data_IF_260165369649
#
_entry.id   IF_260165369649
#
_cell.length_a   1.000
_cell.length_b   1.000
_cell.length_c   1.000
_cell.angle_alpha   90.00
_cell.angle_beta   90.00
_cell.angle_gamma   90.00
#
_symmetry.space_group_name_H-M   'P 1'
#
loop_
_entity.id
_entity.type
_entity.pdbx_description
1 polymer ?
#
# COMPACT_ATOMS: atom_id res chain seq x y z
N UNK A 1 20.31 -15.93 4.99
CA UNK A 1 18.96 -15.29 5.03
C UNK A 1 19.51 -13.86 6.18
N UNK A 2 19.91 -14.13 7.26
CA UNK A 2 20.12 -12.92 8.00
C UNK A 2 20.91 -12.11 7.47
N UNK A 3 22.23 -12.61 7.42
CA UNK A 3 23.35 -11.48 6.46
C UNK A 3 22.52 -10.74 5.46
N UNK A 4 22.02 -11.89 4.42
CA UNK A 4 21.23 -10.80 3.31
C UNK A 4 20.07 -9.92 3.68
N UNK A 5 19.45 -10.06 4.62
CA UNK A 5 18.57 -8.99 5.11
C UNK A 5 19.39 -8.17 6.17
N UNK A 6 20.21 -8.02 6.43
CA UNK A 6 21.18 -7.28 7.38
C UNK A 6 21.78 -6.45 6.57
N UNK A 7 22.84 -6.86 5.38
CA UNK A 7 23.53 -5.95 4.60
C UNK A 7 22.38 -5.67 3.25
N UNK A 8 21.80 -6.02 2.67
CA UNK A 8 21.20 -5.83 1.67
C UNK A 8 19.65 -5.29 2.02
N UNK A 9 18.68 -5.81 2.78
CA UNK A 9 17.45 -5.49 3.11
C UNK A 9 17.27 -4.61 3.77
N UNK A 10 17.84 -4.07 4.69
CA UNK A 10 17.63 -2.78 5.30
C UNK A 10 18.39 -2.06 4.06
N UNK A 11 19.23 -1.61 3.24
CA UNK A 11 19.12 -0.34 2.58
C UNK A 11 18.68 -0.44 1.33
N UNK A 12 18.11 -1.79 0.70
CA UNK A 12 17.27 -1.95 -0.61
C UNK A 12 16.36 -1.70 -0.58
N UNK A 13 15.61 -2.12 0.68
CA UNK A 13 13.92 -2.31 0.85
C UNK A 13 12.98 -1.13 0.90
N UNK A 14 11.63 -0.74 0.81
CA UNK A 14 11.10 -0.23 1.21
C UNK A 14 10.67 -0.54 2.84
N UNK A 15 9.68 0.17 3.89
CA UNK A 15 9.58 -0.37 4.84
C UNK A 15 8.69 -1.83 5.23
N UNK A 16 7.62 -0.86 3.88
CA UNK A 16 6.69 -2.32 4.25
C UNK A 16 6.94 -3.78 2.92
N UNK A 17 7.89 -3.95 2.72
CA UNK A 17 8.75 -4.59 2.02
C UNK A 17 9.97 -5.02 3.04
N UNK A 18 10.21 -4.13 3.94
CA UNK A 18 11.13 -4.95 4.76
C UNK A 18 10.46 -5.51 5.62
N UNK A 19 9.49 -5.04 6.41
CA UNK A 19 8.06 -6.07 6.91
C UNK A 19 7.72 -7.10 6.60
N UNK A 20 7.36 -7.01 5.29
CA UNK A 20 6.74 -8.60 4.66
C UNK A 20 7.66 -9.56 4.10
N UNK A 21 9.08 -8.86 3.86
CA UNK A 21 9.98 -9.90 3.20
C UNK A 21 10.79 -10.65 5.05
N UNK A 22 10.47 -9.92 6.11
CA UNK A 22 11.16 -10.56 6.98
C UNK A 22 10.24 -11.30 7.98
N UNK A 23 8.47 -11.12 7.42
CA UNK A 23 7.71 -11.90 7.83
C UNK A 23 8.14 -12.80 6.80
N UNK A 24 7.99 -13.10 5.79
CA UNK A 24 8.24 -14.56 4.67
C UNK A 24 9.27 -15.42 5.39
N UNK A 25 10.10 -14.67 5.74
CA UNK A 25 10.89 -15.10 6.87
C UNK A 25 10.84 -16.84 7.66
N UNK A 26 10.41 -15.52 8.48
CA UNK A 26 10.15 -15.74 9.90
C UNK A 26 9.02 -16.78 10.06
N UNK A 27 8.14 -16.81 9.46
CA UNK A 27 6.96 -17.60 9.34
C UNK A 27 6.98 -18.80 8.68
N UNK A 28 7.38 -18.60 7.13
CA UNK A 28 7.44 -19.50 6.26
C UNK A 28 8.94 -20.27 6.24
N UNK A 29 10.12 -19.62 5.45
CA UNK A 29 10.61 -20.17 5.21
C UNK A 29 12.10 -20.76 6.45
N UNK A 30 12.17 -19.94 7.25
CA UNK A 30 12.87 -20.12 8.26
C UNK A 30 12.93 -21.71 9.08
N UNK A 31 11.19 -21.89 9.33
CA UNK A 31 10.83 -23.35 9.68
C UNK A 31 10.98 -24.04 9.04
N UNK A 32 11.95 -24.02 7.84
CA UNK A 32 11.79 -25.48 6.75
C UNK A 32 13.27 -25.29 6.34
N UNK A 33 13.63 -24.30 5.81
CA UNK A 33 14.46 -24.12 5.27
C UNK A 33 16.13 -23.36 6.34
N UNK A 34 15.87 -23.03 6.92
CA UNK A 34 16.51 -22.28 7.60
C UNK A 34 18.32 -23.29 8.39
N UNK A 35 17.80 -24.55 8.84
CA UNK A 35 18.63 -25.65 8.96
C UNK A 35 19.64 -26.18 7.90
N UNK A 36 18.99 -25.93 6.61
CA UNK A 36 19.78 -26.34 5.53
C UNK A 36 21.09 -25.87 5.82
N UNK A 37 21.99 -26.31 5.04
CA UNK A 37 23.13 -25.63 3.95
C UNK A 37 22.76 -24.84 3.21
N UNK A 38 23.30 -24.14 2.28
CA UNK A 38 23.34 -23.64 0.96
C UNK A 38 23.59 -24.12 -0.14
N UNK A 39 24.67 -25.64 -0.13
CA UNK A 39 24.48 -26.14 -1.20
C UNK A 39 23.87 -27.33 -0.86
N UNK A 40 22.51 -27.67 -0.13
CA UNK A 40 21.63 -28.61 0.66
C UNK A 40 20.48 -27.99 -0.69
N UNK A 41 20.47 -27.03 -0.41
CA UNK A 41 18.85 -26.20 -1.04
C UNK A 41 19.24 -26.32 -3.02
N UNK A 42 18.81 -27.67 -3.09
CA UNK A 42 18.33 -27.80 -4.49
C UNK A 42 17.40 -27.31 -5.27
N UNK A 43 16.73 -26.96 -6.52
CA UNK A 43 15.55 -27.02 -6.79
C UNK A 43 14.45 -27.91 -6.91
N UNK A 44 14.85 -29.26 -6.17
CA UNK A 44 13.98 -30.19 -6.27
C UNK A 44 13.78 -29.80 -4.25
N UNK A 45 14.59 -29.39 -3.55
CA UNK A 45 14.28 -29.14 -2.51
C UNK A 45 13.19 -28.06 -2.42
N UNK A 46 13.37 -26.99 -3.25
CA UNK A 46 12.05 -25.72 -3.20
C UNK A 46 11.04 -26.02 -3.48
N UNK A 47 10.83 -26.89 -4.94
CA UNK A 47 9.99 -27.29 -5.07
C UNK A 47 8.95 -28.25 -4.31
N UNK A 48 9.88 -29.08 -3.59
CA UNK A 48 8.31 -29.82 -2.27
C UNK A 48 8.74 -28.87 -0.93
N UNK A 49 9.21 -27.86 -1.09
CA UNK A 49 9.00 -26.58 -0.44
C UNK A 49 7.08 -26.18 -0.37
N UNK A 50 7.47 -25.91 -1.78
CA UNK A 50 6.67 -24.90 -2.34
C UNK A 50 4.96 -25.48 -2.59
N UNK A 51 5.47 -26.80 -2.40
CA UNK A 51 4.25 -28.13 -2.77
C UNK A 51 3.87 -28.46 -0.96
N UNK A 52 4.50 -27.74 0.11
CA UNK A 52 4.10 -28.07 1.32
C UNK A 52 3.77 -27.05 1.68
N UNK A 53 3.96 -25.55 1.25
CA UNK A 53 3.31 -24.95 2.12
C UNK A 53 1.77 -24.61 1.56
N UNK A 54 1.86 -25.39 -0.06
CA UNK A 54 0.05 -25.54 0.00
C UNK A 54 -0.37 -26.06 0.98
N UNK A 55 -0.07 -26.67 1.81
CA UNK A 55 -0.45 -27.77 2.79
C UNK A 55 -0.39 -26.66 4.07
N UNK A 56 0.23 -25.48 4.07
CA UNK A 56 0.65 -24.47 5.35
C UNK A 56 0.06 -23.81 5.68
N UNK A 57 -0.76 -23.64 6.64
CA UNK A 57 -1.84 -22.38 7.57
C UNK A 57 -1.47 -21.26 7.31
N UNK A 58 -2.33 -20.17 6.53
CA UNK A 58 -1.77 -19.18 5.92
C UNK A 58 -1.79 -17.67 7.71
N UNK A 59 -0.78 -16.97 7.89
CA UNK A 59 -0.88 -16.18 8.52
C UNK A 59 -0.22 -15.22 8.37
N UNK A 60 -1.37 -14.20 9.27
CA UNK A 60 -0.69 -12.56 8.92
C UNK A 60 0.10 -11.96 9.35
N UNK A 61 0.90 -11.69 8.12
CA UNK A 61 2.60 -11.08 7.65
C UNK A 61 2.68 -9.85 8.93
N UNK A 62 1.76 -9.44 9.28
CA UNK A 62 1.97 -7.82 10.22
C UNK A 62 1.44 -7.93 11.35
N UNK A 63 0.92 -8.97 12.13
CA UNK A 63 0.59 -9.41 12.93
C UNK A 63 1.32 -10.24 14.12
N UNK A 64 2.00 -10.03 15.39
CA UNK A 64 2.56 -10.72 16.26
C UNK A 64 1.31 -10.96 16.96
N UNK A 65 0.44 -10.61 17.06
CA UNK A 65 -0.49 -11.72 18.27
C UNK A 65 -0.69 -12.67 17.81
N UNK A 66 -1.37 -13.59 18.96
CA UNK A 66 -1.35 -15.33 18.72
C UNK A 66 -2.83 -15.53 17.27
N UNK A 67 -1.88 -16.33 16.30
CA UNK A 67 -2.32 -16.27 15.15
C UNK A 67 -4.30 -16.57 15.56
N UNK A 68 -4.83 -15.98 15.04
CA UNK A 68 -6.14 -16.35 14.49
C UNK A 68 -5.80 -17.25 13.19
N UNK A 69 -6.16 -18.65 13.22
CA UNK A 69 -6.12 -19.33 12.29
C UNK A 69 -7.21 -18.95 11.29
N UNK A 70 -6.71 -18.33 10.22
CA UNK A 70 -7.96 -17.89 9.14
C UNK A 70 -8.61 -18.86 8.67
N UNK A 71 -8.04 -20.68 9.08
CA UNK A 71 -8.72 -21.17 7.92
C UNK A 71 -8.26 -22.10 7.15
N UNK A 72 -7.61 -20.52 6.14
CA UNK A 72 -7.26 -20.82 4.96
C UNK A 72 -5.63 -21.02 4.88
N UNK A 73 -5.05 -22.14 3.41
CA UNK A 73 -3.96 -22.51 3.48
C UNK A 73 -3.00 -20.90 2.56
N UNK A 74 -1.91 -21.57 2.73
CA UNK A 74 -0.89 -20.38 1.50
C UNK A 74 -1.11 -20.50 0.64
N UNK A 75 -1.53 -19.50 -0.17
CA UNK A 75 -2.06 -19.44 -1.78
C UNK A 75 -0.71 -18.90 -2.20
N UNK A 76 -0.81 -19.96 -3.76
CA UNK A 76 0.32 -19.65 -4.64
C UNK A 76 0.80 -18.20 -4.76
N UNK A 77 0.02 -17.25 -4.97
CA UNK A 77 0.69 -15.36 -5.10
C UNK A 77 1.51 -15.38 -3.95
N UNK A 78 1.21 -15.89 -2.63
CA UNK A 78 2.36 -16.23 -1.37
C UNK A 78 3.49 -16.42 -1.74
N UNK A 79 3.13 -18.25 -2.14
CA UNK A 79 4.22 -18.76 -3.22
C UNK A 79 5.71 -17.88 -3.61
N UNK A 80 4.85 -17.28 -4.73
CA UNK A 80 5.25 -17.06 -5.77
C UNK A 80 6.42 -15.61 -4.76
N UNK A 81 5.71 -14.48 -4.19
CA UNK A 81 6.83 -13.58 -3.52
C UNK A 81 7.56 -14.28 -2.52
N UNK A 82 7.56 -15.51 -1.76
CA UNK A 82 8.66 -16.54 -1.33
C UNK A 82 9.73 -16.63 -2.49
N UNK A 83 9.37 -17.26 -3.44
CA UNK A 83 10.29 -17.84 -4.51
C UNK A 83 10.78 -16.54 -5.32
N UNK A 84 10.30 -14.96 -5.19
CA UNK A 84 11.11 -13.88 -5.37
C UNK A 84 12.33 -13.36 -4.50
N UNK A 85 11.57 -13.70 -3.58
CA UNK A 85 12.96 -13.42 -1.97
C UNK A 85 13.61 -14.12 -2.17
N UNK A 86 13.20 -15.49 -2.02
CA UNK A 86 14.58 -16.45 -2.29
C UNK A 86 15.41 -16.49 -3.80
N UNK A 87 14.83 -16.62 -4.39
CA UNK A 87 15.44 -16.18 -5.75
C UNK A 87 16.37 -14.94 -5.77
N UNK A 88 16.29 -13.84 -5.27
CA UNK A 88 17.09 -12.54 -4.87
C UNK A 88 17.93 -12.68 -3.80
N UNK A 89 18.19 -13.33 -2.85
CA UNK A 89 18.53 -13.84 -1.79
C UNK A 89 19.73 -14.65 -2.40
N UNK A 90 19.28 -15.84 -2.97
CA UNK A 90 20.58 -16.65 -3.81
C UNK A 90 21.35 -16.14 -4.49
N UNK A 91 20.46 -15.19 -5.71
CA UNK A 91 21.47 -14.12 -6.61
C UNK A 91 22.99 -13.33 -6.22
N UNK A 92 22.25 -13.03 -4.96
CA UNK A 92 23.21 -12.21 -4.21
C UNK A 92 24.39 -13.37 -3.45
N UNK A 93 23.80 -14.22 -3.12
CA UNK A 93 24.71 -15.13 -2.83
C UNK A 93 25.82 -15.60 -3.85
N UNK A 94 25.60 -15.94 -4.64
CA UNK A 94 26.12 -16.39 -5.59
C UNK A 94 27.25 -15.15 -6.54
N UNK A 95 26.79 -13.63 -6.16
CA UNK A 95 27.81 -11.97 -6.15
C UNK A 95 28.71 -12.51 -5.23
N UNK A 96 28.73 -13.35 -3.87
CA UNK A 96 29.10 -13.03 -2.63
C UNK A 96 29.65 -14.67 -3.04
N UNK A 97 29.77 -15.43 -4.06
CA UNK A 97 31.04 -16.53 -4.30
C UNK A 97 30.30 -17.81 -3.36
N UNK A 98 29.47 -17.55 -2.83
CA UNK A 98 29.03 -18.43 -1.83
C UNK A 98 28.10 -19.57 -2.16
N UNK A 99 27.93 -19.83 -3.20
CA UNK A 99 27.08 -20.29 -4.54
C UNK A 99 27.52 -20.29 -5.78
N UNK A 100 27.67 -21.45 -6.67
CA UNK A 100 27.83 -21.03 -8.65
C UNK A 100 26.79 -21.16 -9.17
N UNK A 101 25.61 -21.68 -8.78
CA UNK A 101 24.06 -21.65 -9.46
C UNK A 101 23.02 -21.16 -8.33
N UNK A 102 21.80 -20.88 -9.03
CA UNK A 102 20.72 -19.78 -8.26
C UNK A 102 19.63 -21.51 -7.89
N UNK A 103 19.36 -21.98 -7.41
CA UNK A 103 18.29 -23.08 -7.41
C UNK A 103 17.34 -22.74 -7.43
N UNK A 104 17.02 -21.50 -7.10
CA UNK A 104 15.56 -20.98 -7.11
C UNK A 104 14.88 -20.63 -9.13
N UNK A 105 16.31 -20.41 -10.27
CA UNK A 105 16.17 -20.31 -11.14
C UNK A 105 15.40 -21.40 -12.38
N UNK A 106 15.78 -22.96 -11.06
CA UNK A 106 15.76 -24.09 -12.17
C UNK A 106 13.66 -24.45 -11.28
N UNK A 107 13.72 -23.88 -10.15
CA UNK A 107 12.79 -24.47 -9.11
C UNK A 107 10.87 -24.13 -9.33
N UNK A 108 10.23 -24.67 -9.92
CA UNK A 108 8.84 -24.79 -10.53
C UNK A 108 7.92 -24.58 -9.77
N UNK A 109 7.49 -23.28 -9.91
CA UNK A 109 5.98 -22.98 -9.15
C UNK A 109 4.78 -23.55 -9.07
N UNK A 110 4.03 -23.41 -8.03
CA UNK A 110 2.56 -24.39 -8.33
C UNK A 110 1.44 -23.03 -9.60
N UNK A 111 0.70 -23.70 -10.07
CA UNK A 111 -0.07 -23.42 -11.20
C UNK A 111 -0.68 -22.22 -10.37
N UNK A 112 -0.94 -21.08 -11.00
CA UNK A 112 -2.12 -20.14 -10.79
C UNK A 112 -2.98 -19.34 -11.70
N UNK A 113 -4.31 -19.39 -11.62
CA UNK A 113 -4.99 -19.29 -12.54
C UNK A 113 -5.27 -17.60 -11.55
N UNK A 114 -4.84 -16.31 -12.25
CA UNK A 114 -5.58 -15.00 -11.99
C UNK A 114 -6.78 -15.09 -12.02
N UNK A 115 -7.51 -14.43 -10.89
CA UNK A 115 -9.02 -13.97 -11.55
C UNK A 115 -9.35 -12.90 -11.67
N UNK A 116 -10.04 -13.34 -12.67
CA UNK A 116 -10.60 -11.65 -13.73
C UNK A 116 -11.16 -10.44 -12.51
N UNK A 117 -10.95 -9.32 -12.35
CA UNK A 117 -10.89 -8.06 -10.96
C UNK A 117 -12.61 -7.66 -12.26
N UNK A 118 -13.23 -7.50 -11.51
CA UNK A 118 -14.55 -6.45 -12.15
C UNK A 118 -13.99 -5.42 -12.28
N UNK A 119 -14.05 -4.27 -12.94
CA UNK A 119 -13.95 -2.75 -13.15
C UNK A 119 -15.23 -2.15 -13.45
N UNK A 120 -15.76 -1.24 -12.86
CA UNK A 120 -16.57 -0.51 -13.59
C UNK A 120 -16.50 0.05 -14.61
N UNK A 121 -17.47 0.43 -15.39
CA UNK A 121 -17.78 0.86 -16.65
C UNK A 121 -17.90 2.80 -16.39
N UNK A 122 -17.59 3.64 -16.90
CA UNK A 122 -18.39 5.18 -16.73
C UNK A 122 -19.77 5.36 -16.34
N UNK A 123 -20.61 3.97 -16.78
CA UNK A 123 -22.14 4.17 -16.61
C UNK A 123 -22.18 4.00 -14.77
N UNK A 124 -21.83 3.05 -14.51
CA UNK A 124 -21.67 2.36 -13.20
C UNK A 124 -21.11 3.29 -12.13
N UNK A 125 -20.06 3.63 -12.61
CA UNK A 125 -18.60 4.89 -11.93
C UNK A 125 -19.87 6.09 -11.40
N UNK A 126 -20.62 7.10 -12.71
CA UNK A 126 -21.09 7.83 -12.64
C UNK A 126 -22.68 7.62 -11.89
N UNK A 127 -22.96 6.73 -11.66
CA UNK A 127 -24.19 6.38 -11.49
C UNK A 127 -23.84 6.38 -9.97
N UNK A 128 -22.87 5.53 -9.79
CA UNK A 128 -22.07 5.30 -8.03
C UNK A 128 -21.96 6.75 -7.33
N UNK A 129 -21.35 7.73 -7.96
CA UNK A 129 -21.54 9.32 -7.34
C UNK A 129 -22.29 9.55 -6.89
N UNK A 130 -23.63 9.30 -8.40
CA UNK A 130 -24.80 10.11 -7.91
C UNK A 130 -25.64 9.49 -6.65
N UNK A 131 -25.49 8.34 -6.28
CA UNK A 131 -25.97 7.77 -5.16
C UNK A 131 -25.32 7.90 -4.20
N UNK A 132 -23.47 8.75 -4.39
CA UNK A 132 -22.82 8.58 -2.99
C UNK A 132 -23.31 9.60 -1.97
N UNK A 133 -23.96 9.68 -0.56
CA UNK A 133 -24.14 10.93 0.42
C UNK A 133 -23.20 11.19 0.90
N UNK A 134 -21.49 10.70 0.85
CA UNK A 134 -20.47 10.53 1.47
C UNK A 134 -19.51 11.78 0.99
N UNK A 135 -19.69 12.75 1.04
CA UNK A 135 -18.89 14.01 0.25
C UNK A 135 -17.34 13.57 -0.36
N UNK A 136 -16.84 13.15 0.93
CA UNK A 136 -15.59 12.52 1.11
C UNK A 136 -15.00 11.33 0.18
N UNK A 137 -16.25 10.41 0.00
CA UNK A 137 -16.10 9.24 -1.18
C UNK A 137 -16.09 9.60 -2.09
N UNK A 138 -16.78 10.65 -2.38
CA UNK A 138 -17.45 11.08 -3.79
C UNK A 138 -16.43 12.06 -4.02
N UNK A 139 -15.72 12.52 -3.52
CA UNK A 139 -14.13 13.27 -4.20
C UNK A 139 -13.44 12.43 -4.37
N UNK A 140 -12.84 11.23 -3.13
CA UNK A 140 -11.99 9.94 -3.84
C UNK A 140 -12.49 9.68 -4.75
N UNK A 141 -13.81 9.24 -5.39
CA UNK A 141 -13.57 8.48 -6.13
C UNK A 141 -13.55 9.45 -7.69
N UNK A 142 -13.93 10.39 -7.73
CA UNK A 142 -13.64 11.71 -8.68
C UNK A 142 -12.38 11.52 -8.94
N UNK A 143 -11.18 11.83 -8.18
CA UNK A 143 -10.20 12.01 -8.37
C UNK A 143 -9.46 10.58 -8.36
N UNK A 144 -9.75 9.53 -7.86
CA UNK A 144 -9.19 8.29 -8.64
C UNK A 144 -9.69 7.59 -9.95
N UNK A 145 -10.48 8.14 -10.59
CA UNK A 145 -11.10 8.14 -11.51
C UNK A 145 -10.16 8.68 -12.54
N UNK A 146 -10.55 10.39 -12.19
CA UNK A 146 -9.87 11.36 -13.14
C UNK A 146 -8.79 11.53 -13.35
N UNK A 147 -7.55 10.95 -12.26
CA UNK A 147 -6.29 11.35 -12.25
C UNK A 147 -5.57 10.11 -11.75
N UNK A 148 -6.65 8.73 -11.69
CA UNK A 148 -5.98 7.51 -11.34
C UNK A 148 -4.55 7.29 -10.54
N UNK A 149 -5.27 8.07 -9.54
CA UNK A 149 -4.56 7.86 -8.42
C UNK A 149 -4.30 6.59 -7.54
N UNK A 150 -3.16 6.16 -7.07
CA UNK A 150 -3.46 4.90 -6.09
C UNK A 150 -4.07 5.60 -4.86
N UNK A 151 -4.38 4.69 -4.31
CA UNK A 151 -4.74 5.16 -2.98
C UNK A 151 -4.39 5.73 -1.74
N UNK A 152 -2.94 5.54 -1.61
CA UNK A 152 -2.22 5.54 -0.98
C UNK A 152 -1.52 7.51 -1.22
N UNK A 153 -1.40 7.15 -2.64
CA UNK A 153 -1.06 8.78 -3.28
C UNK A 153 -2.51 9.84 -2.94
N UNK A 154 -3.99 9.28 -3.27
CA UNK A 154 -4.83 9.87 -2.84
C UNK A 154 -4.91 10.62 -1.37
N UNK A 155 -4.65 9.55 -0.78
CA UNK A 155 -4.92 9.86 0.79
C UNK A 155 -3.81 10.92 1.42
N UNK A 156 -2.56 10.51 0.76
CA UNK A 156 -1.47 11.43 1.12
C UNK A 156 -1.26 12.71 0.04
N UNK A 157 -2.13 13.55 -0.35
CA UNK A 157 -2.65 14.56 -1.35
C UNK A 157 -2.10 15.62 -0.30
N UNK A 158 -1.80 16.93 -0.69
CA UNK A 158 -1.64 17.83 0.03
C UNK A 158 -1.87 19.01 -0.36
N UNK A 159 -2.64 19.67 -0.16
CA UNK A 159 -3.15 21.10 -0.58
C UNK A 159 -1.90 22.51 -0.96
N UNK A 160 -0.36 22.03 -0.97
CA UNK A 160 1.07 22.46 -1.55
C UNK A 160 0.74 21.38 -3.07
N UNK A 161 0.06 20.68 -3.12
CA UNK A 161 0.30 19.93 -4.71
C UNK A 161 -0.92 19.83 -5.66
N UNK A 162 -1.69 21.34 -5.34
CA UNK A 162 -2.91 21.31 -5.81
C UNK A 162 -2.49 22.37 -6.37
N UNK A 163 -2.72 23.32 -7.79
CA UNK A 163 -2.77 24.60 -8.44
C UNK A 163 -4.42 24.37 -8.81
N UNK A 164 -5.47 24.74 -8.12
CA UNK A 164 -6.65 25.09 -8.21
C UNK A 164 -6.85 26.44 -8.13
N UNK A 165 -6.23 27.39 -8.89
CA UNK A 165 -6.07 29.04 -8.64
C UNK A 165 -7.58 29.41 -10.07
N UNK A 166 -8.07 30.66 -9.87
CA UNK A 166 -9.29 30.54 -10.66
C UNK A 166 -8.44 30.91 -12.34
N UNK A 167 -7.25 31.65 -12.48
CA UNK A 167 -6.84 32.03 -13.45
C UNK A 167 -6.68 30.31 -14.03
N UNK A 168 -5.81 29.80 -12.98
CA UNK A 168 -5.55 28.07 -13.79
C UNK A 168 -6.75 27.06 -14.22
N UNK A 169 -7.91 27.25 -13.43
CA UNK A 169 -8.85 27.04 -13.70
C UNK A 169 -9.93 26.89 -15.10
N UNK A 170 -9.60 28.56 -15.58
CA UNK A 170 -10.22 29.21 -16.35
C UNK A 170 -8.95 28.98 -17.69
N UNK A 171 -7.94 28.82 -16.88
CA UNK A 171 -6.64 28.44 -18.33
C UNK A 171 -7.11 26.84 -18.79
N UNK A 172 -7.43 25.74 -18.09
CA UNK A 172 -7.72 24.68 -18.75
C UNK A 172 -6.25 24.19 -18.05
N UNK A 173 -5.71 24.72 -17.23
CA UNK A 173 -4.18 24.56 -16.35
C UNK A 173 -4.08 23.79 -15.05
N UNK A 174 -5.48 23.68 -14.35
CA UNK A 174 -5.75 23.33 -13.03
C UNK A 174 -4.85 22.33 -13.07
N UNK A 175 -4.49 21.48 -12.10
CA UNK A 175 -3.73 20.43 -11.64
C UNK A 175 -3.18 19.60 -10.20
N UNK A 176 -2.79 18.40 -10.01
CA UNK A 176 -1.97 17.91 -9.18
C UNK A 176 -0.94 17.87 -9.19
N UNK A 177 0.27 17.41 -8.03
CA UNK A 177 1.30 17.28 -8.05
C UNK A 177 1.58 16.02 -7.67
N UNK A 178 1.40 14.44 -7.85
CA UNK A 178 1.64 13.56 -7.18
C UNK A 178 3.07 13.18 -6.78
N UNK A 179 3.69 13.35 -5.24
CA UNK A 179 4.85 13.19 -4.96
C UNK A 179 5.05 12.46 -3.57
N UNK A 180 4.11 13.10 -3.02
CA UNK A 180 3.70 12.22 -1.47
C UNK A 180 2.66 10.76 -1.12
N UNK A 181 3.15 10.18 -0.33
CA UNK A 181 2.26 8.65 -0.22
C UNK A 181 1.73 8.88 1.09
N UNK A 182 0.31 8.63 1.78
CA UNK A 182 0.09 7.90 2.57
C UNK A 182 0.21 6.41 3.31
N UNK A 183 0.88 5.65 3.89
CA UNK A 183 1.49 4.49 4.62
C UNK A 183 1.03 4.25 5.94
N UNK A 184 0.46 3.20 6.34
CA UNK A 184 0.95 2.58 7.81
C UNK A 184 1.84 1.62 7.43
N UNK A 185 2.80 1.74 8.35
CA UNK A 185 3.81 0.73 8.41
C UNK A 185 4.39 0.41 9.60
N UNK A 186 5.05 -0.59 10.10
CA UNK A 186 5.45 -1.04 10.96
C UNK A 186 6.55 -0.48 11.73
N UNK A 187 6.55 0.03 13.23
CA UNK A 187 6.67 0.89 13.66
C UNK A 187 9.05 0.15 13.84
N UNK A 188 8.82 -0.89 14.25
CA UNK A 188 10.40 -1.68 14.24
C UNK A 188 10.75 -2.11 12.81
N UNK A 189 9.52 -1.93 11.28
CA UNK A 189 10.26 -2.00 10.09
C UNK A 189 10.65 -0.64 9.69
N UNK A 190 10.08 0.31 10.58
CA UNK A 190 10.37 1.80 10.45
C UNK A 190 11.80 1.97 10.54
N UNK A 191 12.21 1.51 11.97
CA UNK A 191 13.36 2.35 12.63
C UNK A 191 15.04 1.13 12.00
N UNK A 192 14.25 0.06 11.74
CA UNK A 192 15.24 -0.86 10.57
C UNK A 192 16.18 -0.28 9.42
N UNK A 193 14.99 0.70 8.69
CA UNK A 193 15.42 1.17 7.15
C UNK A 193 15.83 2.48 7.74
N UNK A 194 15.59 2.83 9.08
CA UNK A 194 16.32 4.09 9.30
C UNK A 194 15.11 5.23 8.72
N UNK A 195 14.15 4.95 8.62
CA UNK A 195 13.04 5.63 8.32
C UNK A 195 12.62 6.50 6.90
N UNK A 196 13.70 5.48 5.95
CA UNK A 196 13.78 5.65 4.38
C UNK A 196 12.48 6.49 3.80
N UNK A 197 12.35 7.49 3.16
CA UNK A 197 11.79 8.38 2.97
C UNK A 197 10.52 8.74 3.01
N UNK A 198 10.61 9.18 4.53
CA UNK A 198 9.88 9.67 5.52
C UNK A 198 9.55 10.97 5.53
N UNK A 199 8.61 11.47 5.77
CA UNK A 199 8.28 13.15 5.22
C UNK A 199 7.67 13.24 7.05
N UNK A 200 6.88 12.74 7.05
CA UNK A 200 5.87 13.12 8.45
C UNK A 200 5.57 11.78 8.81
N UNK A 201 5.51 11.65 10.36
CA UNK A 201 5.06 10.29 10.90
C UNK A 201 3.92 11.28 11.92
N UNK A 202 2.76 10.90 11.58
CA UNK A 202 1.23 11.87 12.43
C UNK A 202 1.64 10.94 13.68
N UNK A 203 1.21 11.10 14.75
CA UNK A 203 0.15 11.25 16.31
C UNK A 203 -0.42 10.03 16.04
N UNK A 204 -0.10 8.76 17.45
CA UNK A 204 -1.22 7.88 17.06
C UNK A 204 -2.19 8.23 18.13
N UNK A 205 -3.58 8.16 17.64
CA UNK A 205 -4.87 8.20 18.47
C UNK A 205 -5.26 6.93 19.30
N UNK A 206 -4.68 6.73 20.73
CA UNK A 206 -4.81 5.50 21.57
C UNK A 206 -3.64 5.19 22.20
N UNK A 207 -3.91 3.71 22.43
CA UNK A 207 -2.91 2.36 22.82
C UNK A 207 -1.57 2.68 22.10
N UNK A 208 -0.65 2.29 22.85
CA UNK A 208 0.90 1.69 21.70
C UNK A 208 0.45 0.43 20.72
N UNK A 209 0.36 1.37 19.91
CA UNK A 209 0.30 0.77 18.37
C UNK A 209 1.59 0.11 17.42
N UNK A 210 1.81 -1.24 17.34
CA UNK A 210 2.77 -1.82 16.80
C UNK A 210 2.79 -0.89 15.27
N UNK A 211 2.51 -0.06 15.01
CA UNK A 211 1.93 0.52 13.53
C UNK A 211 2.01 1.56 13.28
N UNK A 212 2.51 2.43 12.88
CA UNK A 212 2.10 4.22 12.58
C UNK A 212 1.56 4.61 11.23
N UNK A 213 1.18 5.11 10.98
CA UNK A 213 0.70 6.09 9.61
C UNK A 213 1.66 7.09 9.34
N UNK A 214 2.33 7.60 8.05
CA UNK A 214 3.31 8.27 7.68
C UNK A 214 3.00 8.60 6.20
N UNK A 215 3.46 9.96 6.16
CA UNK A 215 3.51 10.37 4.71
C UNK A 215 4.88 10.28 4.23
N UNK A 216 5.09 10.09 3.13
CA UNK A 216 6.24 9.14 2.14
C UNK A 216 6.43 9.56 0.97
N UNK A 217 7.56 10.00 0.60
CA UNK A 217 8.30 10.29 -0.98
C UNK A 217 7.59 8.62 -1.83
N UNK A 218 7.35 8.85 -2.66
CA UNK A 218 6.82 7.76 -4.22
C UNK A 218 8.45 6.80 -3.87
N UNK A 219 8.47 5.67 -4.55
CA UNK A 219 9.55 4.92 -4.47
C UNK A 219 10.30 4.88 -5.75
N UNK A 220 9.94 5.77 -6.67
CA UNK A 220 10.91 5.94 -7.54
C UNK A 220 10.16 7.55 -8.17
N UNK A 221 11.55 7.79 -8.35
CA UNK A 221 11.50 9.37 -9.55
C UNK A 221 9.85 9.18 -10.39
N UNK A 222 9.61 8.61 -11.45
CA UNK A 222 9.17 8.12 -12.26
C UNK A 222 7.68 8.05 -11.68
N UNK A 223 7.56 7.65 -10.01
CA UNK A 223 6.13 7.69 -9.68
C UNK A 223 5.34 9.42 -9.71
N UNK A 224 6.48 10.39 -9.66
CA UNK A 224 6.65 11.87 -9.40
C UNK A 224 5.80 12.30 -10.68
N UNK A 225 5.00 12.98 -10.56
CA UNK A 225 3.55 13.50 -11.81
C UNK A 225 2.99 14.39 -11.68
N UNK A 226 2.91 15.60 -12.51
CA UNK A 226 1.66 16.54 -12.64
C UNK A 226 0.67 16.00 -13.62
N UNK A 227 -0.36 16.04 -13.10
CA UNK A 227 -1.62 15.62 -13.39
C UNK A 227 -2.83 16.92 -13.80
N UNK A 228 -3.02 17.49 -14.54
CA UNK A 228 -3.96 18.35 -15.04
C UNK A 228 -5.46 17.72 -14.75
N UNK A 229 -6.14 18.55 -14.47
CA UNK A 229 -7.77 18.25 -14.14
C UNK A 229 -8.66 18.63 -14.89
N UNK A 230 -9.79 17.69 -14.88
CA UNK A 230 -10.43 18.56 -15.66
C UNK A 230 -11.31 19.90 -15.01
N UNK A 231 -12.09 20.25 -15.60
CA UNK A 231 -12.84 21.29 -14.82
C UNK A 231 -13.69 21.12 -13.61
N UNK A 232 -14.48 20.14 -14.00
CA UNK A 232 -15.81 19.67 -13.02
C UNK A 232 -14.50 19.21 -11.84
N UNK A 233 -13.61 18.67 -12.17
CA UNK A 233 -12.81 17.95 -10.61
C UNK A 233 -12.18 19.30 -9.50
N UNK A 234 -11.70 20.25 -10.68
CA UNK A 234 -11.12 21.34 -10.00
C UNK A 234 -12.32 22.60 -9.31
N UNK A 235 -13.29 22.28 -10.14
CA UNK A 235 -14.27 23.26 -9.41
C UNK A 235 -14.54 21.83 -7.85
N UNK A 236 -15.22 20.60 -7.88
CA UNK A 236 -15.09 20.04 -6.42
C UNK A 236 -14.15 20.19 -6.18
N UNK A 237 -12.95 20.24 -5.68
CA UNK A 237 -11.76 20.15 -5.15
C UNK A 237 -12.08 22.03 -4.34
N UNK A 238 -12.44 22.96 -5.24
CA UNK A 238 -12.32 24.10 -4.89
C UNK A 238 -13.18 24.39 -3.89
N UNK A 239 -14.63 23.91 -4.21
CA UNK A 239 -15.65 23.71 -3.06
C UNK A 239 -15.42 22.55 -1.63
N UNK A 240 -14.54 21.63 -1.77
CA UNK A 240 -14.00 20.72 -0.48
C UNK A 240 -13.20 21.42 0.07
N UNK A 241 -12.17 22.72 -0.23
CA UNK A 241 -11.33 23.80 0.14
C UNK A 241 -12.03 24.23 0.79
N UNK A 242 -12.93 25.07 0.41
CA UNK A 242 -13.93 26.17 1.18
C UNK A 242 -14.74 25.55 2.40
N UNK A 243 -15.40 24.26 2.53
CA UNK A 243 -15.69 23.39 3.48
C UNK A 243 -15.07 23.37 4.63
N UNK A 244 -13.53 22.84 3.60
CA UNK A 244 -12.42 22.12 5.38
C UNK A 244 -12.39 23.60 5.17
N UNK A 245 -11.73 24.85 4.98
CA UNK A 245 -11.23 26.19 5.55
C UNK A 245 -12.58 26.95 6.49
N UNK A 246 -13.53 26.29 6.15
CA UNK A 246 -14.69 26.73 7.52
C UNK A 246 -14.76 26.10 8.67
N UNK A 247 -14.71 24.53 8.37
CA UNK A 247 -14.59 23.77 9.37
C UNK A 247 -12.72 24.18 10.31
N UNK A 248 -12.13 24.43 9.55
CA UNK A 248 -10.39 24.82 10.04
C UNK A 248 -11.02 26.16 11.08
N UNK A 249 -11.56 27.06 10.53
CA UNK A 249 -12.27 28.49 11.84
C UNK A 249 -12.84 27.81 12.80
N UNK A 250 -14.54 27.11 12.27
CA UNK A 250 -14.83 26.47 13.45
C UNK A 250 -14.02 25.98 14.93
N UNK A 251 -13.39 24.93 14.57
CA UNK A 251 -12.87 24.15 14.90
C UNK A 251 -11.73 24.78 15.59
N UNK A 252 -11.17 25.57 15.27
CA UNK A 252 -9.39 26.32 15.50
C UNK A 252 -8.59 25.31 16.15
N UNK A 253 -8.38 25.46 17.43
CA UNK A 253 -7.24 24.35 17.88
C UNK A 253 -7.41 22.69 18.08
N UNK A 254 -8.78 23.03 18.06
CA UNK A 254 -9.25 21.31 18.32
C UNK A 254 -8.78 20.73 16.26
N UNK A 255 -8.79 21.28 15.48
CA UNK A 255 -8.33 20.99 14.05
C UNK A 255 -6.66 20.77 14.14
N UNK A 256 -6.62 19.45 14.04
CA UNK A 256 -5.16 19.12 13.77
C UNK A 256 -4.81 19.51 12.14
N UNK A 257 -4.22 20.46 12.10
CA UNK A 257 -3.92 21.42 10.12
C UNK A 257 -2.80 20.21 9.75
N UNK A 258 -2.83 19.41 8.88
CA UNK A 258 -1.66 18.39 8.26
C UNK A 258 -1.58 18.68 6.82
N UNK A 259 -2.13 19.42 6.16
CA UNK A 259 -2.25 19.90 4.96
C UNK A 259 -2.56 19.67 4.29
N UNK A 260 -3.40 17.79 4.22
CA UNK A 260 -4.32 17.09 3.79
C UNK A 260 -5.34 17.58 2.93
N UNK A 261 -5.57 17.29 1.56
CA UNK A 261 -6.71 17.58 1.18
C UNK A 261 -7.90 16.29 1.47
N UNK A 262 -7.95 14.62 1.36
CA UNK A 262 -8.47 14.47 2.28
C UNK A 262 -8.43 14.23 3.40
N UNK A 263 -8.98 14.90 4.82
CA UNK A 263 -8.79 14.99 5.96
C UNK A 263 -9.96 13.96 6.67
N UNK A 264 -9.86 13.73 8.42
CA UNK A 264 -10.82 13.47 9.18
C UNK A 264 -11.21 14.55 9.53
N UNK A 265 -12.70 15.20 10.43
CA UNK A 265 -13.15 15.95 10.70
C UNK A 265 -12.68 16.71 11.55
N UNK A 266 -11.28 16.25 12.35
CA UNK A 266 -10.83 17.35 13.38
C UNK A 266 -8.95 17.51 12.54
N UNK A 267 -8.92 17.35 11.48
CA UNK A 267 -8.02 17.40 10.05
C UNK A 267 -6.88 15.74 10.58
N UNK A 268 -7.17 14.91 11.01
CA UNK A 268 -6.26 13.68 11.24
C UNK A 268 -6.51 12.94 10.00
N UNK A 269 -5.50 12.34 9.41
CA UNK A 269 -5.02 11.27 8.28
C UNK A 269 -6.47 10.68 8.12
N UNK A 270 -7.13 10.21 6.95
CA UNK A 270 -7.78 9.60 6.71
C UNK A 270 -7.34 7.67 5.96
N UNK A 271 -7.06 6.44 6.78
CA UNK A 271 -7.11 5.33 6.33
C UNK A 271 -7.63 5.02 5.37
N UNK A 272 -6.99 4.25 4.31
CA UNK A 272 -7.59 3.02 3.42
C UNK A 272 -8.49 2.30 3.64
N UNK A 273 -8.48 1.70 4.81
CA UNK A 273 -9.93 1.09 5.32
C UNK A 273 -10.70 1.74 5.66
N UNK A 274 -11.31 3.07 6.06
CA UNK A 274 -12.19 3.87 6.33
C UNK A 274 -12.92 4.28 4.73
N UNK A 275 -12.38 4.80 3.75
CA UNK A 275 -12.45 4.69 2.58
C UNK A 275 -12.96 3.69 2.06
N UNK A 276 -12.11 2.01 1.97
CA UNK A 276 -13.03 1.03 1.40
C UNK A 276 -14.46 0.51 2.34
N UNK A 277 -14.48 1.14 3.81
CA UNK A 277 -15.89 0.72 4.34
C UNK A 277 -16.94 1.17 3.65
N UNK A 278 -16.80 2.62 3.42
CA UNK A 278 -17.47 3.60 3.04
C UNK A 278 -18.21 3.05 1.19
N UNK A 279 -16.72 3.12 0.73
CA UNK A 279 -17.19 2.08 -0.59
C UNK A 279 -17.89 0.87 -0.58
N UNK A 280 -17.74 0.11 0.83
CA UNK A 280 -18.77 -1.40 0.37
C UNK A 280 -19.89 -0.89 0.49
N UNK A 281 -20.05 -0.17 1.94
CA UNK A 281 -21.27 0.64 2.20
C UNK A 281 -21.97 1.14 1.18
N UNK A 282 -21.35 2.24 -0.02
CA UNK A 282 -22.05 2.43 -1.00
C UNK A 282 -22.44 1.33 -2.05
N UNK A 283 -21.55 0.01 -1.97
CA UNK A 283 -21.83 -0.78 -3.01
C UNK A 283 -23.13 -1.57 -2.55
N UNK A 284 -23.07 -1.66 -1.21
CA UNK A 284 -24.31 -3.23 -0.61
C UNK A 284 -25.49 -1.83 -0.73
N UNK A 285 -25.36 -0.32 -0.21
CA UNK A 285 -26.53 0.01 -0.76
C UNK A 285 -27.26 0.29 -1.79
N UNK A 286 -26.82 0.59 -2.74
CA UNK A 286 -27.18 0.82 -4.22
C UNK A 286 -26.83 -0.60 -5.29
N UNK A 287 -26.78 -1.93 -4.51
CA UNK A 287 -26.86 -2.96 -5.33
C UNK A 287 -25.75 -2.87 -6.58
N UNK A 288 -24.36 -2.18 -6.38
CA UNK A 288 -23.48 -2.08 -7.51
C UNK A 288 -22.98 -2.99 -7.26
N UNK A 289 -21.98 -3.39 -9.13
CA UNK A 289 -21.27 -4.94 -8.83
C UNK A 289 -19.93 -4.15 -8.10
N UNK A 290 -19.86 -5.44 -7.29
CA UNK A 290 -19.01 -5.74 -6.74
C UNK A 290 -17.28 -4.92 -7.61
N UNK A 291 -16.67 -4.69 -6.99
CA UNK A 291 -14.91 -4.59 -7.44
C UNK A 291 -14.27 -4.68 -5.93
N UNK A 292 -12.95 -4.68 -6.63
CA UNK A 292 -11.94 -5.30 -5.57
C UNK A 292 -11.05 -4.49 -5.48
#
# INVERSE_FOLDING_TARGET
>A
LKEYVSLYGKTKWAINGYSSNTGLIRHYIAPKLGELRLKEITPRVLEMFYQGLLKTPAVPLMTDKKYRQTGKFVQPPTIRKIHNLLHSAFKQAQKWELIEKNPAEFATLPKYEMKERNIWDSQTLFHAIDCCEDERLKLCLNLAFSCSLRIGELLGLTWDCVDISEESIAAGTAHIVVNKQLQRVNKRSMEATDSKDVLTTFPEIGLQNKTVLILKKPKTRASIRKIFLPKTVAENLTKWKMEQDLLIEQLGAEYHDYNLVIAGSRGQPVESNIIRKSMRQLIEANELPQVC
#
